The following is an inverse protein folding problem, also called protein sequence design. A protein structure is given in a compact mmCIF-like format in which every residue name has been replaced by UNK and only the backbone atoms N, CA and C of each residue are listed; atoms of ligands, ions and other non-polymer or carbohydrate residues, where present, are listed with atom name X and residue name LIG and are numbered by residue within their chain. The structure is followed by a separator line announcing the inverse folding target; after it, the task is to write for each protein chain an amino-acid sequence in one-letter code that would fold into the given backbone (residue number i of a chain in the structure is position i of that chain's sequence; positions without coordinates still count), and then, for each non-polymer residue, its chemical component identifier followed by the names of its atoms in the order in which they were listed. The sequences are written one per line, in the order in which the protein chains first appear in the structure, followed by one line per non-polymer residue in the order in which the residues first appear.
data_IF_807212876568
#
_entry.id   IF_807212876568
#
_cell.length_a   1.000
_cell.length_b   1.000
_cell.length_c   1.000
_cell.angle_alpha   90.00
_cell.angle_beta   90.00
_cell.angle_gamma   90.00
#
_symmetry.space_group_name_H-M   'P 1'
#
loop_
_entity.id
_entity.type
_entity.pdbx_description
1 polymer ?
#
# COMPACT_ATOMS: atom_id res chain seq x y z
N UNK A 1 -48.14 -27.23 -23.98
CA UNK A 1 -47.34 -27.83 -23.25
C UNK A 1 -45.84 -26.46 -24.00
N UNK A 2 -45.96 -25.90 -24.89
CA UNK A 2 -44.95 -24.98 -25.22
C UNK A 2 -44.21 -23.95 -24.42
N UNK A 3 -45.64 -23.45 -24.09
CA UNK A 3 -45.71 -22.17 -22.86
C UNK A 3 -44.61 -22.49 -21.44
N UNK A 4 -45.09 -23.81 -21.12
CA UNK A 4 -44.54 -24.64 -19.87
C UNK A 4 -43.11 -24.63 -19.75
N UNK A 5 -42.75 -25.27 -20.69
CA UNK A 5 -41.20 -24.94 -21.25
C UNK A 5 -40.07 -23.63 -21.48
N UNK A 6 -40.49 -22.32 -22.22
CA UNK A 6 -40.50 -21.43 -22.19
C UNK A 6 -40.00 -20.61 -20.94
N UNK A 7 -41.32 -20.42 -20.22
CA UNK A 7 -40.55 -19.98 -19.14
C UNK A 7 -39.78 -20.36 -18.08
N UNK A 8 -39.65 -21.38 -17.59
CA UNK A 8 -37.95 -22.09 -16.93
C UNK A 8 -37.21 -21.41 -17.84
N UNK A 9 -37.03 -21.34 -19.40
CA UNK A 9 -35.68 -21.16 -20.21
C UNK A 9 -35.51 -20.20 -19.93
N UNK A 10 -36.42 -18.71 -20.22
CA UNK A 10 -36.46 -17.33 -19.98
C UNK A 10 -35.95 -17.04 -18.01
N UNK A 11 -36.70 -17.47 -17.40
CA UNK A 11 -35.92 -17.61 -15.97
C UNK A 11 -34.78 -17.91 -15.86
N UNK A 12 -34.14 -19.00 -16.29
CA UNK A 12 -32.89 -19.50 -16.35
C UNK A 12 -31.50 -18.74 -17.43
N UNK A 13 -32.00 -18.46 -18.03
CA UNK A 13 -31.65 -17.49 -19.19
C UNK A 13 -30.94 -15.60 -18.32
N UNK A 14 -32.02 -14.91 -17.72
CA UNK A 14 -32.72 -13.81 -16.63
C UNK A 14 -31.68 -14.22 -15.30
N UNK A 15 -31.70 -15.04 -15.25
CA UNK A 15 -30.93 -15.44 -13.52
C UNK A 15 -29.09 -15.83 -14.06
N UNK A 16 -28.92 -16.04 -15.01
CA UNK A 16 -27.70 -16.49 -15.80
C UNK A 16 -26.72 -15.29 -16.22
N UNK A 17 -28.27 -14.19 -16.35
CA UNK A 17 -27.28 -12.76 -17.10
C UNK A 17 -27.35 -11.96 -16.21
N UNK A 18 -27.96 -12.24 -15.04
CA UNK A 18 -28.05 -11.24 -14.15
C UNK A 18 -26.65 -11.15 -12.89
N UNK A 19 -26.23 -12.98 -12.67
CA UNK A 19 -25.31 -13.27 -12.33
C UNK A 19 -24.30 -13.31 -12.59
N UNK A 20 -23.89 -13.17 -13.93
CA UNK A 20 -23.00 -12.73 -14.89
C UNK A 20 -22.64 -10.87 -14.61
N UNK A 21 -23.80 -10.04 -14.84
CA UNK A 21 -23.81 -8.75 -14.41
C UNK A 21 -23.40 -8.68 -13.00
N UNK A 22 -23.79 -9.05 -11.92
CA UNK A 22 -23.08 -9.14 -10.76
C UNK A 22 -21.66 -9.28 -10.44
N UNK A 23 -21.66 -10.76 -10.91
CA UNK A 23 -20.00 -11.12 -11.25
C UNK A 23 -19.14 -9.76 -11.70
N UNK A 24 -19.20 -9.24 -12.85
CA UNK A 24 -18.42 -8.02 -13.69
C UNK A 24 -18.54 -6.78 -12.78
N UNK A 25 -19.45 -6.87 -12.42
CA UNK A 25 -19.32 -5.25 -11.36
C UNK A 25 -18.89 -5.46 -9.80
N UNK A 26 -19.02 -6.93 -9.77
CA UNK A 26 -17.76 -6.98 -8.30
C UNK A 26 -16.31 -7.18 -8.64
N UNK A 27 -16.17 -7.47 -10.21
CA UNK A 27 -14.81 -8.05 -10.61
C UNK A 27 -14.36 -6.29 -10.70
N UNK A 28 -15.11 -5.37 -11.39
CA UNK A 28 -14.75 -3.24 -11.61
C UNK A 28 -14.56 -3.05 -10.75
N UNK A 29 -15.38 -3.16 -9.62
CA UNK A 29 -15.36 -2.50 -8.05
C UNK A 29 -13.31 -3.14 -7.96
N UNK A 30 -13.47 -4.38 -7.64
CA UNK A 30 -12.13 -4.78 -7.32
C UNK A 30 -11.15 -4.52 -8.13
N UNK A 31 -11.04 -3.90 -9.36
CA UNK A 31 -10.02 -3.85 -10.20
C UNK A 31 -9.99 -2.10 -9.89
N UNK A 32 -10.90 -1.44 -9.78
CA UNK A 32 -10.72 0.02 -9.71
C UNK A 32 -10.22 -0.18 -8.06
N UNK A 33 -10.45 -0.36 -7.09
CA UNK A 33 -9.59 -0.65 -5.82
C UNK A 33 -8.37 -0.92 -6.19
N UNK A 34 -7.88 -2.07 -6.70
CA UNK A 34 -6.55 -2.42 -6.83
C UNK A 34 -5.45 -1.67 -7.21
N UNK A 35 -6.02 -0.74 -7.90
CA UNK A 35 -5.83 0.53 -8.74
C UNK A 35 -5.41 1.57 -8.09
N UNK A 36 -6.64 2.02 -7.58
CA UNK A 36 -6.75 3.21 -6.21
C UNK A 36 -5.15 2.64 -4.94
N UNK A 37 -5.45 1.47 -4.96
CA UNK A 37 -4.19 1.19 -3.79
C UNK A 37 -2.65 1.46 -4.46
N UNK A 38 -2.74 0.75 -6.03
CA UNK A 38 -1.65 1.26 -6.74
C UNK A 38 -1.24 2.25 -6.85
N UNK A 39 -1.49 3.26 -7.37
CA UNK A 39 -1.55 4.66 -7.63
C UNK A 39 -0.89 5.11 -5.83
N UNK A 40 -1.93 5.12 -5.02
CA UNK A 40 -1.73 5.61 -3.76
C UNK A 40 0.11 5.26 -3.14
N UNK A 41 0.49 4.02 -3.42
CA UNK A 41 1.64 3.58 -3.13
C UNK A 41 2.59 4.01 -4.28
N UNK A 42 2.28 3.85 -5.64
CA UNK A 42 3.52 4.83 -6.15
C UNK A 42 3.76 6.72 -5.39
N UNK A 43 2.62 7.05 -5.16
CA UNK A 43 3.11 8.44 -4.90
C UNK A 43 3.58 8.59 -3.55
N UNK A 44 3.10 7.48 -2.50
CA UNK A 44 3.94 7.45 -1.17
C UNK A 44 5.53 7.18 -1.79
N UNK A 45 5.67 6.10 -2.38
CA UNK A 45 7.02 5.81 -2.61
C UNK A 45 8.02 7.16 -3.76
N UNK A 46 7.31 7.60 -4.22
CA UNK A 46 7.32 8.88 -4.97
C UNK A 46 7.99 10.16 -3.83
N UNK A 47 7.24 10.16 -3.14
CA UNK A 47 7.41 11.10 -1.53
C UNK A 47 8.81 10.52 -1.13
N UNK A 48 8.69 9.66 -1.01
CA UNK A 48 9.69 8.79 -0.17
C UNK A 48 11.14 9.06 -0.63
N UNK A 49 11.35 8.77 -1.67
CA UNK A 49 12.24 8.89 -2.95
C UNK A 49 12.82 10.40 -2.58
N UNK A 50 11.87 11.55 -2.76
CA UNK A 50 12.24 12.88 -2.91
C UNK A 50 13.05 13.13 -1.75
N UNK A 51 11.78 12.73 -0.38
CA UNK A 51 12.81 13.07 0.95
C UNK A 51 13.97 12.49 0.89
N UNK A 52 14.38 11.24 0.69
CA UNK A 52 15.68 10.40 0.39
C UNK A 52 16.52 11.08 -0.44
N UNK A 53 16.29 11.81 -1.57
CA UNK A 53 17.24 12.83 -2.22
C UNK A 53 17.38 13.93 -1.52
N UNK A 54 17.49 14.49 -0.53
CA UNK A 54 17.76 15.57 0.12
C UNK A 54 19.15 15.52 0.79
N UNK A 55 19.65 16.22 0.56
CA UNK A 55 21.56 15.80 1.20
C UNK A 55 21.46 16.34 2.92
N UNK A 56 20.28 17.38 2.96
CA UNK A 56 20.58 17.78 4.15
C UNK A 56 19.34 16.70 5.04
N UNK A 57 18.77 15.96 4.59
CA UNK A 57 17.86 15.01 5.33
C UNK A 57 19.10 13.46 5.50
N UNK A 58 19.74 13.44 4.68
CA UNK A 58 21.12 12.58 4.36
C UNK A 58 22.05 12.50 5.33
N UNK A 59 21.81 13.61 5.57
CA UNK A 59 23.41 14.16 6.64
C UNK A 59 22.74 14.07 8.38
N UNK A 60 21.51 14.82 8.11
CA UNK A 60 20.83 14.47 9.37
C UNK A 60 20.46 12.92 10.08
N UNK A 61 19.90 12.01 8.98
CA UNK A 61 19.61 10.98 9.20
C UNK A 61 20.66 10.00 10.00
N UNK A 62 21.94 10.24 8.83
CA UNK A 62 23.40 9.58 8.88
C UNK A 62 23.77 9.53 10.21
N UNK A 63 23.68 11.33 10.82
CA UNK A 63 24.13 11.80 12.43
C UNK A 63 22.54 11.11 13.52
N UNK A 64 21.89 10.34 12.75
CA UNK A 64 20.81 10.03 13.52
C UNK A 64 20.42 11.34 14.88
N UNK A 65 20.42 12.51 13.75
CA UNK A 65 19.86 13.78 14.39
C UNK A 65 18.57 13.90 14.17
N UNK A 66 17.57 13.24 15.20
CA UNK A 66 15.97 12.85 15.03
C UNK A 66 15.88 14.70 15.07
N UNK A 67 16.36 15.54 15.86
CA UNK A 67 16.07 17.32 16.37
C UNK A 67 15.52 17.65 15.15
N UNK A 68 16.32 17.64 14.33
CA UNK A 68 16.64 18.04 12.99
C UNK A 68 15.54 17.68 11.84
N UNK A 69 15.74 16.20 11.84
CA UNK A 69 14.72 15.91 11.12
C UNK A 69 13.13 16.18 11.18
N UNK A 70 13.20 16.74 12.78
CA UNK A 70 11.70 16.88 13.06
C UNK A 70 11.25 18.07 12.56
N UNK A 71 12.13 18.90 13.23
CA UNK A 71 12.38 20.55 12.46
C UNK A 71 12.08 20.36 11.22
N UNK A 72 12.51 20.05 10.39
CA UNK A 72 12.69 19.82 9.14
C UNK A 72 11.01 19.50 8.36
N UNK A 73 10.00 18.27 8.97
CA UNK A 73 9.31 17.69 8.78
C UNK A 73 7.96 17.86 9.49
N UNK A 74 8.29 18.39 10.71
CA UNK A 74 7.14 18.26 11.68
C UNK A 74 6.18 19.13 11.18
N UNK A 75 6.65 20.82 10.52
CA UNK A 75 5.54 22.02 10.44
C UNK A 75 4.94 21.39 9.30
N UNK A 76 4.86 20.54 8.17
CA UNK A 76 4.61 20.64 6.71
C UNK A 76 3.71 19.60 7.03
N UNK A 77 3.71 18.34 8.36
CA UNK A 77 2.89 16.87 8.39
C UNK A 77 1.31 17.16 7.95
N UNK A 78 1.49 18.83 9.21
CA UNK A 78 -0.30 18.58 9.12
C UNK A 78 -1.08 18.81 8.11
N UNK A 79 -0.57 20.00 6.95
CA UNK A 79 -0.84 20.31 5.53
C UNK A 79 -0.45 18.44 4.56
N UNK A 80 0.94 17.68 5.00
CA UNK A 80 0.64 16.53 3.99
C UNK A 80 -0.69 15.77 4.56
N UNK A 81 -1.17 15.55 5.72
CA UNK A 81 -1.83 14.72 6.11
C UNK A 81 -3.60 15.53 5.46
N UNK A 82 -3.69 16.65 6.05
CA UNK A 82 -5.23 17.09 5.49
C UNK A 82 -5.14 16.80 3.69
N UNK A 83 -3.96 17.60 2.98
CA UNK A 83 -3.77 17.73 1.64
C UNK A 83 -4.10 16.43 0.92
N UNK A 84 -2.89 15.45 1.69
CA UNK A 84 -2.41 14.32 0.57
C UNK A 84 -2.79 13.15 1.01
N UNK A 85 -3.59 13.35 2.08
CA UNK A 85 -3.95 11.73 2.93
C UNK A 85 -2.87 11.07 3.40
N UNK A 86 -1.56 11.06 3.89
CA UNK A 86 -0.29 10.97 4.31
C UNK A 86 -0.66 10.97 5.90
N UNK A 87 -0.83 9.86 6.35
CA UNK A 87 -1.14 9.06 7.61
C UNK A 87 0.32 8.87 8.41
N UNK A 88 1.05 8.56 7.73
CA UNK A 88 2.49 7.86 8.19
C UNK A 88 3.38 8.81 7.32
N UNK A 89 4.62 8.70 8.13
CA UNK A 89 5.97 9.33 7.96
C UNK A 89 7.07 8.87 9.06
N UNK A 90 7.76 8.35 8.40
CA UNK A 90 8.56 7.33 9.61
C UNK A 90 10.21 7.14 8.59
N UNK A 91 10.79 7.55 9.38
CA UNK A 91 12.42 7.33 9.41
C UNK A 91 12.96 6.18 9.57
N UNK A 92 13.38 5.21 9.37
CA UNK A 92 13.83 3.94 9.61
C UNK A 92 15.46 3.78 9.68
N UNK A 93 16.24 3.03 10.26
CA UNK A 93 17.73 2.36 9.95
C UNK A 93 17.33 0.74 9.93
N UNK A 94 18.28 0.38 9.39
CA UNK A 94 18.80 -1.57 8.76
C UNK A 94 18.38 -1.59 10.78
N UNK A 95 18.33 -3.33 10.78
CA UNK A 95 17.31 -3.98 10.12
C UNK A 95 15.75 -3.45 9.97
N UNK A 96 15.08 -2.05 10.20
CA UNK A 96 13.94 -1.82 10.35
C UNK A 96 14.08 -1.26 11.77
N UNK A 97 14.86 -0.50 12.43
CA UNK A 97 14.43 0.09 13.52
C UNK A 97 13.75 1.63 13.94
N UNK A 98 12.91 1.72 14.11
CA UNK A 98 12.14 3.31 13.90
C UNK A 98 12.68 4.24 14.62
N UNK A 99 14.07 5.14 13.51
CA UNK A 99 14.49 6.55 14.48
C UNK A 99 13.45 7.37 14.63
N UNK A 100 12.52 7.78 13.47
CA UNK A 100 11.76 8.67 14.30
C UNK A 100 10.08 8.57 13.14
N UNK A 101 9.31 9.05 14.23
CA UNK A 101 7.85 8.91 13.38
C UNK A 101 7.76 10.67 13.56
N UNK A 102 7.90 11.15 12.12
CA UNK A 102 6.79 12.76 12.33
C UNK A 102 5.19 12.46 13.04
N UNK A 103 4.41 11.67 12.62
CA UNK A 103 3.53 11.67 12.88
C UNK A 103 3.21 11.00 14.41
N UNK A 104 4.28 10.52 15.05
CA UNK A 104 3.84 10.25 16.88
C UNK A 104 5.67 10.43 16.97
N UNK A 105 6.02 11.81 17.30
CA UNK A 105 7.02 11.84 17.77
C UNK A 105 8.00 10.90 19.29
N UNK A 106 7.29 10.88 20.25
CA UNK A 106 7.02 10.50 21.15
C UNK A 106 7.58 9.33 21.16
N UNK A 107 7.17 8.38 20.31
CA UNK A 107 7.27 6.94 20.18
C UNK A 107 8.64 6.73 18.88
N UNK A 108 9.83 6.70 19.48
CA UNK A 108 11.22 5.90 18.41
C UNK A 108 11.70 5.13 19.68
N UNK A 109 13.10 4.33 18.78
CA UNK A 109 13.46 3.08 18.98
C UNK A 109 12.48 1.76 19.24
N UNK A 110 11.43 1.63 18.64
CA UNK A 110 10.77 0.44 18.48
C UNK A 110 11.64 -0.38 17.33
N UNK A 111 11.89 -1.77 17.74
CA UNK A 111 12.12 -2.46 16.89
C UNK A 111 11.03 -3.38 15.98
N UNK A 112 10.97 -2.90 14.31
CA UNK A 112 10.06 -3.32 13.52
C UNK A 112 10.09 -4.51 13.47
N UNK A 113 11.18 -5.35 13.09
CA UNK A 113 11.68 -6.30 12.48
C UNK A 113 10.59 -7.42 12.67
N UNK A 114 9.83 -7.51 13.19
CA UNK A 114 8.75 -8.38 13.81
C UNK A 114 7.68 -8.09 13.03
N UNK A 115 7.35 -7.29 12.55
CA UNK A 115 6.49 -6.70 11.04
C UNK A 115 6.82 -7.38 9.64
N UNK A 116 8.01 -6.93 9.47
CA UNK A 116 8.59 -7.80 8.30
C UNK A 116 8.41 -8.69 8.53
N UNK A 117 8.12 -9.99 8.89
CA UNK A 117 7.72 -11.31 8.79
C UNK A 117 7.00 -11.74 7.70
N UNK A 118 6.05 -10.93 7.34
CA UNK A 118 5.22 -11.16 5.48
C UNK A 118 5.97 -10.70 4.63
N UNK A 119 7.33 -10.44 4.58
CA UNK A 119 7.97 -9.85 2.79
C UNK A 119 8.81 -10.99 2.62
N UNK A 120 8.92 -11.82 4.13
CA UNK A 120 9.84 -12.88 3.96
C UNK A 120 9.39 -14.36 3.63
N UNK A 121 7.81 -14.23 3.54
CA UNK A 121 7.27 -15.35 3.45
C UNK A 121 6.48 -15.13 1.85
N UNK A 122 6.63 -13.78 1.23
CA UNK A 122 6.24 -13.61 -0.54
C UNK A 122 7.42 -14.13 -1.22
N UNK A 123 8.81 -13.34 -0.45
CA UNK A 123 10.11 -14.00 -1.64
C UNK A 123 10.34 -15.50 -1.45
N UNK A 124 10.17 -16.61 -0.98
CA UNK A 124 10.34 -17.34 -0.69
C UNK A 124 9.04 -18.32 -1.34
N UNK A 125 8.26 -18.00 -1.73
CA UNK A 125 6.45 -18.45 -2.66
C UNK A 125 7.03 -18.03 -4.43
N UNK A 126 7.72 -17.53 -4.65
CA UNK A 126 8.49 -16.81 -6.12
C UNK A 126 9.45 -17.72 -6.82
N UNK A 127 10.41 -18.54 -6.09
CA UNK A 127 11.71 -18.66 -6.01
C UNK A 127 11.44 -20.30 -7.03
N UNK A 128 10.98 -20.77 -7.53
CA UNK A 128 10.43 -22.18 -8.09
C UNK A 128 10.13 -22.33 -9.35
N UNK A 129 10.99 -22.00 -10.46
CA UNK A 129 10.24 -23.50 -11.68
C UNK A 129 10.97 -22.36 -12.86
N UNK A 130 12.06 -22.97 -13.51
CA UNK A 130 11.79 -22.85 -14.96
C UNK A 130 13.45 -22.74 -15.32
N UNK A 131 14.12 -23.86 -15.31
CA UNK A 131 15.62 -24.38 -15.77
C UNK A 131 15.12 -25.65 -17.06
N UNK A 132 15.34 -24.94 -18.57
CA UNK A 132 15.49 -25.73 -20.22
C UNK A 132 14.11 -26.92 -20.86
N UNK A 133 14.38 -27.17 -21.76
CA UNK A 133 15.57 -26.99 -22.31
C UNK A 133 15.75 -25.21 -23.06
#
# INVERSE_FOLDING_TARGET
MVVAAVVPLLLHQISSTIMRAETRELEGVNDAFTAAVATAADTGAGMAWLVATVPEVQQAFAAGNRERLTQMFAPGFATLKEKVGVDQFQFHTAPARSLLRIHMPGKFGDDLSSFRMSDRLFRQAGGGGGNHP
#
